data_IF_370361771859
#
_entry.id   IF_370361771859
#
_cell.length_a   1.000
_cell.length_b   1.000
_cell.length_c   1.000
_cell.angle_alpha   90.00
_cell.angle_beta   90.00
_cell.angle_gamma   90.00
#
_symmetry.space_group_name_H-M   'P 1'
#
loop_
_entity.id
_entity.type
_entity.pdbx_description
1 polymer ?
#
# COMPACT_ATOMS: atom_id res chain seq x y z
N UNK A 1 3.48 -5.78 -13.81
CA UNK A 1 4.19 -4.54 -14.23
C UNK A 1 5.30 -4.06 -13.33
N UNK A 2 6.27 -3.08 -13.74
CA UNK A 2 7.54 -2.90 -13.03
C UNK A 2 7.33 -1.11 -12.87
N UNK A 3 7.52 -0.34 -11.69
CA UNK A 3 7.68 0.76 -11.47
C UNK A 3 8.59 1.29 -10.59
N UNK A 4 9.47 1.53 -11.13
CA UNK A 4 10.66 2.14 -10.27
C UNK A 4 11.47 3.22 -10.26
N UNK A 5 11.91 4.08 -9.65
CA UNK A 5 13.04 5.40 -9.92
C UNK A 5 12.32 6.54 -9.65
N UNK A 6 11.07 6.52 -9.50
CA UNK A 6 9.77 7.83 -10.10
C UNK A 6 9.71 8.53 -8.90
N UNK A 7 9.68 10.14 -9.29
CA UNK A 7 9.43 11.07 -8.36
C UNK A 7 7.85 11.39 -8.48
N UNK A 8 6.81 11.51 -7.90
CA UNK A 8 5.82 11.96 -7.79
C UNK A 8 4.97 12.65 -7.13
N UNK A 9 4.77 14.45 -7.69
CA UNK A 9 4.05 15.16 -6.61
C UNK A 9 3.16 15.79 -7.41
N UNK A 10 1.83 15.25 -6.65
CA UNK A 10 0.60 15.80 -7.94
C UNK A 10 -0.62 15.83 -7.10
N UNK A 11 -1.42 16.86 -7.13
CA UNK A 11 -2.36 16.79 -5.94
C UNK A 11 -3.65 15.62 -5.98
N UNK A 12 -3.05 14.36 -6.99
CA UNK A 12 -4.33 13.03 -6.89
C UNK A 12 -3.21 11.93 -6.42
N UNK A 13 -3.46 10.63 -7.02
CA UNK A 13 -2.53 9.61 -6.69
C UNK A 13 -1.36 9.46 -7.59
N UNK A 14 -0.09 9.30 -6.62
CA UNK A 14 1.40 9.02 -7.23
C UNK A 14 1.68 7.65 -8.32
N UNK A 15 1.02 6.80 -7.98
CA UNK A 15 0.52 5.95 -8.25
C UNK A 15 -0.82 4.65 -8.03
N UNK A 16 -1.74 4.82 -9.39
CA UNK A 16 -3.21 4.27 -8.77
C UNK A 16 -2.67 3.22 -10.01
N UNK A 17 -3.39 1.97 -9.39
CA UNK A 17 -3.34 0.74 -9.92
C UNK A 17 -3.70 -0.28 -9.46
N UNK A 18 -4.59 -0.99 -10.65
CA UNK A 18 -5.33 -2.24 -10.55
C UNK A 18 -5.12 -4.02 -11.36
N UNK A 19 -3.96 -4.50 -11.07
CA UNK A 19 -3.30 -5.46 -11.94
C UNK A 19 -2.50 -5.89 -10.73
N UNK A 20 -2.62 -7.54 -10.91
CA UNK A 20 -1.52 -8.60 -10.65
C UNK A 20 -0.19 -8.46 -11.31
N UNK A 21 0.43 -8.99 -10.62
CA UNK A 21 2.32 -9.19 -10.88
C UNK A 21 2.84 -7.82 -10.98
N UNK A 22 2.46 -7.20 -10.19
CA UNK A 22 3.19 -5.60 -10.13
C UNK A 22 4.08 -5.59 -8.94
N UNK A 23 5.31 -4.70 -9.46
CA UNK A 23 6.56 -4.45 -8.76
C UNK A 23 6.65 -2.99 -8.57
N UNK A 24 6.55 -2.23 -7.49
CA UNK A 24 6.49 -0.78 -6.96
C UNK A 24 7.80 -0.38 -5.93
N UNK A 25 8.94 -0.24 -6.52
CA UNK A 25 9.99 -0.03 -6.00
C UNK A 25 10.83 0.68 -6.08
N UNK A 26 11.50 1.63 -4.76
CA UNK A 26 12.25 2.93 -5.41
C UNK A 26 11.97 3.81 -5.47
N UNK A 27 10.29 4.30 -5.30
CA UNK A 27 10.09 5.55 -6.04
C UNK A 27 9.33 6.35 -4.61
N UNK A 28 9.69 7.75 -4.95
CA UNK A 28 9.48 8.94 -3.92
C UNK A 28 8.17 9.40 -4.54
N UNK A 29 7.04 9.42 -3.88
CA UNK A 29 5.53 10.18 -3.79
C UNK A 29 5.40 10.90 -2.64
N UNK A 30 5.75 12.00 -3.26
CA UNK A 30 5.54 13.42 -1.53
C UNK A 30 4.32 14.25 -2.36
N UNK A 31 3.84 13.84 -1.25
CA UNK A 31 2.46 15.40 -1.34
C UNK A 31 1.55 15.19 -2.80
N UNK A 32 1.26 13.82 -2.09
CA UNK A 32 0.08 13.34 -3.20
C UNK A 32 -1.54 13.45 -2.51
N UNK A 33 -2.53 12.94 -3.06
CA UNK A 33 -3.66 12.70 -2.28
C UNK A 33 -3.68 11.40 -1.49
N UNK A 34 -3.04 10.16 -2.45
CA UNK A 34 -2.34 9.19 -2.08
C UNK A 34 -1.09 8.55 -2.34
N UNK A 35 -0.45 8.24 -1.90
CA UNK A 35 1.07 7.81 -2.59
C UNK A 35 0.96 6.88 -3.30
N UNK A 36 0.98 5.67 -3.18
CA UNK A 36 0.14 4.37 -4.13
C UNK A 36 -1.10 4.17 -3.72
N UNK A 37 -2.03 4.01 -4.54
CA UNK A 37 -3.48 3.67 -4.29
C UNK A 37 -4.02 2.52 -5.24
N UNK A 38 -4.13 1.30 -4.46
CA UNK A 38 -4.58 -0.27 -4.83
C UNK A 38 -5.89 -0.50 -4.91
N UNK A 39 -6.61 -0.87 -6.23
CA UNK A 39 -8.19 -0.92 -5.75
C UNK A 39 -7.82 -2.51 -7.17
N UNK A 40 -7.86 -3.66 -6.39
CA UNK A 40 -7.18 -4.73 -7.06
C UNK A 40 -9.16 -5.12 -7.83
N UNK A 41 -9.90 -4.91 -7.61
CA UNK A 41 -11.11 -4.64 -8.35
C UNK A 41 -12.58 -4.93 -7.21
N UNK A 42 -13.83 -4.05 -8.04
CA UNK A 42 -14.75 -3.82 -7.16
C UNK A 42 -15.24 -4.80 -7.23
N UNK A 43 -15.35 -5.50 -5.73
CA UNK A 43 -16.39 -6.85 -5.17
C UNK A 43 -17.36 -7.34 -6.10
N UNK A 44 -16.96 -7.32 -7.65
CA UNK A 44 -18.14 -8.71 -8.68
C UNK A 44 -16.95 -8.62 -9.79
N UNK A 45 -16.33 -8.34 -10.21
CA UNK A 45 -14.71 -8.71 -11.32
C UNK A 45 -13.53 -9.68 -10.58
N UNK A 46 -13.53 -10.30 -10.73
CA UNK A 46 -12.71 -11.74 -10.07
C UNK A 46 -11.71 -11.55 -10.13
N UNK A 47 -10.60 -10.55 -10.42
CA UNK A 47 -8.99 -10.47 -10.51
C UNK A 47 -8.48 -9.91 -9.16
N UNK A 48 -8.61 -11.08 -8.54
CA UNK A 48 -7.35 -11.15 -7.10
C UNK A 48 -6.26 -10.58 -7.14
N UNK A 49 -5.84 -9.72 -6.54
CA UNK A 49 -4.29 -9.20 -6.71
C UNK A 49 -3.62 -10.54 -6.34
N UNK A 50 -2.85 -10.96 -7.01
CA UNK A 50 -1.53 -11.61 -6.71
C UNK A 50 0.05 -10.95 -7.44
N UNK A 51 0.43 -11.92 -6.85
CA UNK A 51 2.27 -11.74 -6.61
C UNK A 51 2.55 -10.21 -6.77
N UNK A 52 1.95 -9.22 -5.67
CA UNK A 52 2.41 -7.94 -5.73
C UNK A 52 3.28 -7.24 -4.79
N UNK A 53 4.42 -6.37 -5.31
CA UNK A 53 5.71 -6.01 -4.32
C UNK A 53 5.47 -4.39 -4.38
N UNK A 54 5.33 -4.54 -3.13
CA UNK A 54 5.79 -2.76 -2.69
C UNK A 54 6.86 -2.72 -2.20
N UNK A 55 8.20 -1.95 -2.44
CA UNK A 55 9.51 -1.85 -1.45
C UNK A 55 10.27 -1.22 -1.83
N UNK A 56 10.60 -0.50 -0.31
CA UNK A 56 11.84 0.37 -0.59
C UNK A 56 11.02 1.87 -1.33
N UNK A 57 9.61 2.23 -1.22
CA UNK A 57 9.20 3.29 -1.31
C UNK A 57 9.34 4.31 -0.38
N UNK A 58 9.11 5.20 -0.42
CA UNK A 58 9.03 6.58 0.30
C UNK A 58 7.53 7.76 -0.17
N UNK A 59 6.46 7.23 0.52
CA UNK A 59 5.52 7.88 0.90
C UNK A 59 4.80 8.82 1.58
N UNK A 60 5.60 9.96 1.47
CA UNK A 60 5.42 10.78 2.74
C UNK A 60 4.49 12.07 2.36
N UNK A 61 4.27 13.05 3.47
CA UNK A 61 3.39 14.53 3.26
C UNK A 61 2.13 14.27 2.10
N UNK A 62 1.39 12.96 2.41
CA UNK A 62 0.31 12.78 1.51
C UNK A 62 -1.18 13.00 2.70
N UNK A 63 -1.92 13.32 1.57
CA UNK A 63 -2.99 14.41 1.71
C UNK A 63 -3.59 13.14 3.20
N UNK A 64 -4.02 12.27 2.41
CA UNK A 64 -4.65 10.98 3.02
C UNK A 64 -3.85 9.69 3.78
N UNK A 65 -3.44 8.76 2.49
CA UNK A 65 -2.34 7.76 2.79
C UNK A 65 -1.67 7.50 1.86
N UNK A 66 -0.38 7.32 2.62
CA UNK A 66 1.25 6.94 2.04
C UNK A 66 0.39 5.71 0.82
N UNK A 67 0.31 4.37 1.13
CA UNK A 67 0.73 3.49 0.96
C UNK A 67 -0.97 2.69 0.98
N UNK A 68 -1.46 2.48 0.50
CA UNK A 68 -3.20 2.17 0.33
C UNK A 68 -3.84 1.00 -0.61
N UNK A 69 -3.87 -0.05 -0.15
CA UNK A 69 -4.32 -1.40 -0.48
C UNK A 69 -6.08 -1.27 -0.12
N UNK A 70 -6.77 -1.25 -0.87
CA UNK A 70 -8.25 -0.97 -0.55
C UNK A 70 -9.20 -2.50 -1.50
N UNK A 71 -10.08 -2.72 -0.53
CA UNK A 71 -10.93 -3.61 -0.68
C UNK A 71 -9.89 -4.94 -1.50
N UNK A 72 -8.66 -5.48 -0.83
CA UNK A 72 -7.97 -6.61 -1.20
C UNK A 72 -8.62 -7.84 -1.27
N UNK A 73 -9.54 -8.03 -1.71
CA UNK A 73 -10.20 -9.72 -1.23
C UNK A 73 -9.83 -10.91 -1.96
N UNK A 74 -9.56 -12.01 -1.20
CA UNK A 74 -8.34 -12.98 -1.68
C UNK A 74 -7.21 -13.06 -2.53
N UNK A 75 -6.43 -11.98 -1.78
CA UNK A 75 -5.17 -11.53 -2.54
C UNK A 75 -4.49 -12.45 -2.13
N UNK A 76 -3.31 -13.27 -2.53
CA UNK A 76 -2.16 -13.70 -2.71
C UNK A 76 -0.99 -13.57 -2.97
N UNK A 77 0.23 -13.74 -2.06
CA UNK A 77 1.52 -13.13 -2.14
C UNK A 77 2.11 -11.96 -2.26
N UNK A 78 1.45 -11.06 -1.36
CA UNK A 78 1.62 -9.81 -1.58
C UNK A 78 2.68 -9.38 -0.67
N UNK A 79 3.21 -8.29 -0.49
CA UNK A 79 4.51 -7.87 -0.05
C UNK A 79 4.68 -6.98 0.19
N UNK A 80 4.74 -5.85 1.13
CA UNK A 80 5.02 -4.77 1.37
C UNK A 80 5.84 -4.52 2.58
N UNK A 81 6.89 -4.08 2.24
CA UNK A 81 8.12 -4.72 3.14
C UNK A 81 9.47 -2.98 2.86
N UNK A 82 9.93 -2.49 3.93
CA UNK A 82 11.05 -1.71 3.34
C UNK A 82 10.36 -0.06 2.83
N UNK A 83 8.88 0.11 3.04
CA UNK A 83 8.43 1.44 2.77
C UNK A 83 8.97 2.20 3.62
N UNK A 84 8.80 4.09 3.61
CA UNK A 84 8.83 4.67 4.97
C UNK A 84 7.76 5.55 4.19
N UNK A 85 6.79 5.51 5.16
CA UNK A 85 5.46 6.55 5.23
C UNK A 85 5.49 7.41 6.36
N UNK A 86 5.43 8.61 6.38
CA UNK A 86 5.54 9.40 7.08
C UNK A 86 4.99 10.87 6.77
N UNK A 87 4.15 11.64 8.23
CA UNK A 87 3.47 12.18 8.00
C UNK A 87 2.30 12.55 7.08
N UNK A 88 2.06 11.49 6.88
CA UNK A 88 0.31 11.51 6.10
C UNK A 88 -0.54 11.86 6.44
N UNK A 89 -2.06 11.99 6.15
CA UNK A 89 -2.83 12.87 6.93
C UNK A 89 -4.05 11.93 7.82
N UNK A 90 -3.73 10.51 7.02
CA UNK A 90 -4.33 9.21 7.88
C UNK A 90 -3.09 8.17 8.10
N UNK A 91 -2.84 7.44 7.35
CA UNK A 91 -2.59 6.41 7.38
C UNK A 91 -1.16 6.34 6.79
N UNK A 92 0.27 5.80 7.38
CA UNK A 92 1.68 5.25 6.73
C UNK A 92 1.03 4.29 5.22
N UNK A 93 0.58 3.29 6.25
CA UNK A 93 0.34 2.03 5.24
C UNK A 93 -1.14 1.56 5.35
N UNK A 94 -1.87 1.50 4.90
CA UNK A 94 -3.49 0.77 5.26
C UNK A 94 -3.84 -0.23 4.21
N UNK A 95 -3.94 -1.13 4.70
CA UNK A 95 -4.32 -2.68 3.99
C UNK A 95 -5.81 -3.01 4.38
N UNK A 96 -6.90 -2.64 3.60
CA UNK A 96 -8.45 -3.05 3.48
C UNK A 96 -8.39 -3.98 3.05
N UNK A 97 -8.11 -4.92 3.67
CA UNK A 97 -8.34 -6.66 2.79
C UNK A 97 -9.01 -8.05 4.09
N UNK A 98 -9.76 -8.23 3.36
CA UNK A 98 -10.30 -9.31 4.27
C UNK A 98 -9.64 -10.80 4.18
N UNK A 99 -8.96 -10.89 3.41
CA UNK A 99 -8.10 -12.16 3.25
C UNK A 99 -7.07 -11.84 2.10
N UNK A 100 -5.34 -11.82 2.84
CA UNK A 100 -4.36 -11.86 1.77
C UNK A 100 -3.70 -13.39 2.24
N UNK A 101 -3.44 -14.33 1.32
CA UNK A 101 -2.93 -15.22 1.55
C UNK A 101 -1.36 -15.28 1.23
N UNK A 102 -0.64 -16.03 2.37
CA UNK A 102 1.20 -15.58 2.52
C UNK A 102 1.33 -14.11 2.15
N UNK A 103 0.65 -13.25 2.45
CA UNK A 103 0.98 -11.62 2.34
C UNK A 103 1.89 -11.59 3.60
N UNK A 104 2.83 -10.66 3.72
CA UNK A 104 3.94 -10.20 3.98
C UNK A 104 4.01 -8.81 4.27
N UNK A 105 3.77 -8.20 5.95
CA UNK A 105 4.33 -6.87 5.97
C UNK A 105 5.13 -6.57 6.65
N UNK A 106 6.42 -6.23 6.51
CA UNK A 106 7.54 -5.88 7.09
C UNK A 106 8.52 -4.85 6.79
N UNK A 107 8.93 -4.35 8.36
CA UNK A 107 10.42 -3.63 8.10
C UNK A 107 10.13 -2.63 7.91
N UNK A 108 8.55 -1.78 7.67
CA UNK A 108 8.11 -0.50 7.52
C UNK A 108 8.11 0.40 8.03
N UNK A 109 8.54 1.54 8.05
CA UNK A 109 8.68 2.67 8.66
C UNK A 109 7.54 3.43 8.59
N UNK A 110 6.33 3.86 9.24
CA UNK A 110 5.34 4.95 9.88
C UNK A 110 5.18 6.16 10.67
N UNK A 111 5.73 7.03 10.59
CA UNK A 111 5.35 7.55 11.79
C UNK A 111 4.64 9.13 11.64
N UNK A 112 4.41 9.64 12.66
CA UNK A 112 3.25 11.25 12.78
C UNK A 112 2.40 11.17 11.15
N UNK A 113 1.51 9.55 11.39
CA UNK A 113 0.33 10.32 10.44
C UNK A 113 -0.97 10.38 11.37
N UNK A 114 -1.64 11.43 10.82
CA UNK A 114 -2.19 12.23 11.90
C UNK A 114 -3.57 11.79 12.42
N UNK A 115 -4.51 10.64 11.52
CA UNK A 115 -5.46 10.32 11.87
C UNK A 115 -5.69 8.70 12.76
N UNK A 116 -4.83 7.84 12.39
CA UNK A 116 -5.15 6.77 12.33
C UNK A 116 -3.77 5.95 13.35
N UNK A 117 -3.27 4.98 12.35
CA UNK A 117 -2.17 4.24 12.73
C UNK A 117 -0.83 4.42 11.83
N UNK A 118 0.23 4.32 11.94
CA UNK A 118 1.33 4.32 11.34
C UNK A 118 1.04 3.33 10.34
N UNK A 119 0.75 2.04 10.55
CA UNK A 119 0.84 1.10 10.12
C UNK A 119 -0.59 0.20 10.31
N UNK A 120 -1.46 -0.22 9.16
CA UNK A 120 -2.88 -0.38 9.71
C UNK A 120 -3.63 -1.19 8.71
N UNK A 121 -4.45 -2.17 9.39
CA UNK A 121 -4.96 -3.07 8.41
C UNK A 121 -6.77 -3.67 9.19
N UNK A 122 -7.82 -3.79 8.72
CA UNK A 122 -8.74 -4.38 8.84
C UNK A 122 -8.73 -5.91 8.56
N UNK A 123 -8.19 -7.32 9.33
CA UNK A 123 -8.59 -8.71 8.84
C UNK A 123 -9.80 -9.14 9.28
N UNK A 124 -10.43 -9.34 8.59
CA UNK A 124 -11.97 -9.90 8.50
C UNK A 124 -11.66 -11.68 8.76
N UNK A 125 -10.71 -12.37 8.13
CA UNK A 125 -10.44 -13.79 7.71
C UNK A 125 -9.19 -13.82 7.09
N UNK A 126 -8.16 -13.81 8.00
CA UNK A 126 -6.76 -14.31 7.69
C UNK A 126 -5.95 -13.99 8.74
N UNK A 127 -4.37 -13.79 8.20
CA UNK A 127 -3.38 -13.73 9.19
C UNK A 127 -1.89 -13.15 8.34
N UNK A 128 -2.17 -11.14 9.20
CA UNK A 128 -1.13 -10.89 8.95
C UNK A 128 0.39 -10.50 9.59
N UNK A 129 1.43 -11.34 9.45
CA UNK A 129 2.91 -11.17 10.18
C UNK A 129 3.29 -10.05 10.11
N UNK A 130 3.06 -9.05 10.99
CA UNK A 130 3.54 -8.00 10.88
C UNK A 130 4.85 -8.19 11.82
N UNK A 131 6.16 -8.30 11.34
CA UNK A 131 7.59 -8.23 12.22
C UNK A 131 7.86 -6.84 12.10
N UNK A 132 8.19 -6.13 12.72
CA UNK A 132 9.02 -5.41 13.48
C UNK A 132 10.29 -5.37 13.63
#
# INVERSE_FOLDING_TARGET
MNIFGFYFENYYCGIFFNSSKTTITNNNLIKNAYGIYIIPSIRYHKDNLTDTIIMNNTVNNNLWTGIYLYDAYDSSNTIISRNIGNNNGEYGISIGASVINNGIVSNNIANNNNKYYGIGGSVYYGSFHIKK
#
